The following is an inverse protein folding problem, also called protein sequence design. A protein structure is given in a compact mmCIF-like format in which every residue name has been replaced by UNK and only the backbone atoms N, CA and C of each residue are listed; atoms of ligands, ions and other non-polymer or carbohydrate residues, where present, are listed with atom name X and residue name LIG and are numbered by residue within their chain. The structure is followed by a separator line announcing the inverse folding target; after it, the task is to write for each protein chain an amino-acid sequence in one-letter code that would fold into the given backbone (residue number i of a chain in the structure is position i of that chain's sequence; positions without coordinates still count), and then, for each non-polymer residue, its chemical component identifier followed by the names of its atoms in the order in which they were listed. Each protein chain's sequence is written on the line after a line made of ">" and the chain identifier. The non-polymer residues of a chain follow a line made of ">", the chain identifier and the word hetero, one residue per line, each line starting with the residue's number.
data_IF_568206969227
#
_entry.id   IF_568206969227
#
_cell.length_a   1.000
_cell.length_b   1.000
_cell.length_c   1.000
_cell.angle_alpha   90.00
_cell.angle_beta   90.00
_cell.angle_gamma   90.00
#
_symmetry.space_group_name_H-M   'P 1'
#
loop_
_entity.id
_entity.type
_entity.pdbx_description
1 polymer ?
#
# COMPACT_ATOMS: atom_id res chain seq x y z
N UNK A 1 6.70 12.30 -8.80
CA UNK A 1 6.65 11.65 -7.51
C UNK A 1 4.93 10.74 -7.46
N UNK A 2 5.34 9.52 -7.85
CA UNK A 2 4.32 8.94 -7.73
C UNK A 2 3.92 7.78 -6.77
N UNK A 3 5.09 7.66 -6.50
CA UNK A 3 5.49 7.15 -5.27
C UNK A 3 5.04 7.93 -3.45
N UNK A 4 4.13 7.18 -3.07
CA UNK A 4 3.52 7.58 -1.47
C UNK A 4 4.98 7.27 -0.70
N UNK A 5 4.67 8.98 -0.04
CA UNK A 5 6.10 9.24 1.06
C UNK A 5 5.96 8.22 2.12
N UNK A 6 7.00 7.69 2.68
CA UNK A 6 7.25 6.63 3.34
C UNK A 6 6.27 7.49 4.83
N UNK A 7 5.25 6.53 5.61
CA UNK A 7 5.15 7.36 6.89
C UNK A 7 5.41 5.73 7.92
N UNK A 8 5.45 6.16 9.27
CA UNK A 8 6.08 5.13 9.97
C UNK A 8 4.81 4.63 10.65
N UNK A 9 3.49 4.17 9.55
CA UNK A 9 1.90 4.03 10.44
C UNK A 9 2.39 2.65 11.62
N UNK A 10 1.60 2.47 12.34
CA UNK A 10 1.25 1.36 12.91
C UNK A 10 0.92 0.15 12.41
N UNK A 11 1.02 -1.05 12.92
CA UNK A 11 1.74 -2.13 12.10
C UNK A 11 0.67 -3.18 12.99
N UNK A 12 0.11 -3.79 12.51
CA UNK A 12 -1.02 -5.23 13.10
C UNK A 12 -0.07 -6.19 13.37
N UNK A 13 -0.33 -7.29 14.12
CA UNK A 13 0.04 -8.87 13.85
C UNK A 13 0.07 -9.55 12.64
N UNK A 14 1.32 -9.94 12.60
CA UNK A 14 1.43 -10.46 11.46
C UNK A 14 0.59 -11.60 10.82
N UNK A 15 0.17 -12.48 11.71
CA UNK A 15 -1.21 -13.67 11.37
C UNK A 15 -2.32 -12.87 11.29
N UNK A 16 -2.72 -11.48 11.75
CA UNK A 16 -3.69 -11.25 11.28
C UNK A 16 -4.49 -11.60 9.87
N UNK A 17 -5.66 -12.12 9.93
CA UNK A 17 -6.58 -12.14 8.52
C UNK A 17 -6.74 -10.77 7.65
N UNK A 18 -6.72 -10.75 6.99
CA UNK A 18 -6.64 -9.65 5.96
C UNK A 18 -7.59 -9.72 4.38
N UNK A 19 -8.75 -8.97 4.21
CA UNK A 19 -9.39 -8.95 2.94
C UNK A 19 -9.07 -7.21 2.89
N UNK A 20 -8.57 -7.66 1.16
CA UNK A 20 -7.97 -6.10 0.71
C UNK A 20 -9.09 -5.59 0.04
N UNK A 21 -10.44 -6.04 -0.45
CA UNK A 21 -11.45 -5.83 -0.87
C UNK A 21 -12.03 -4.41 0.45
N UNK A 22 -12.49 -5.52 1.56
CA UNK A 22 -13.16 -4.70 2.85
C UNK A 22 -12.25 -3.84 3.34
N UNK A 23 -10.86 -3.62 3.29
CA UNK A 23 -9.55 -2.59 3.73
C UNK A 23 -10.14 -1.51 3.19
N UNK A 24 -10.31 -1.49 1.81
CA UNK A 24 -10.44 -0.71 0.29
C UNK A 24 -11.67 0.38 0.74
N UNK A 25 -12.77 -0.49 1.16
CA UNK A 25 -14.03 0.71 1.48
C UNK A 25 -13.77 1.20 3.33
N UNK A 26 -12.91 0.17 3.92
CA UNK A 26 -13.33 0.99 5.35
C UNK A 26 -11.88 2.12 5.26
N UNK A 27 -10.87 2.32 4.25
CA UNK A 27 -9.78 3.28 4.18
C UNK A 27 -10.50 4.73 2.87
N UNK A 28 -11.81 4.48 2.09
CA UNK A 28 -12.54 5.00 2.01
C UNK A 28 -13.30 5.83 2.33
N UNK A 29 -14.21 5.34 3.43
CA UNK A 29 -14.59 5.95 4.84
C UNK A 29 -13.97 6.58 5.39
N UNK A 30 -12.96 6.63 5.98
CA UNK A 30 -11.78 6.91 7.16
C UNK A 30 -11.16 7.94 5.92
N UNK A 31 -10.81 8.15 5.26
CA UNK A 31 -10.09 9.14 4.30
C UNK A 31 -10.76 9.98 3.43
N UNK A 32 -12.50 9.90 3.63
CA UNK A 32 -13.65 10.81 3.41
C UNK A 32 -13.20 10.69 1.79
N UNK A 33 -12.93 9.62 0.92
CA UNK A 33 -12.75 9.80 -0.08
C UNK A 33 -14.03 8.40 -1.02
N UNK A 34 -14.75 9.12 -0.86
CA UNK A 34 -16.61 8.28 -1.55
C UNK A 34 -16.62 8.46 -2.45
N UNK A 35 -16.13 9.96 -3.08
CA UNK A 35 -16.31 9.97 -4.67
C UNK A 35 -15.38 9.83 -5.61
N UNK A 36 -14.45 10.29 -4.23
CA UNK A 36 -13.01 10.35 -5.86
C UNK A 36 -11.28 10.43 -4.55
N UNK A 37 -10.49 10.02 -5.05
CA UNK A 37 -9.05 9.75 -4.42
C UNK A 37 -8.69 11.11 -3.89
N UNK A 38 -8.36 11.28 -2.48
CA UNK A 38 -7.54 12.43 -1.66
C UNK A 38 -6.28 12.01 -1.13
N UNK A 39 -5.49 13.18 -0.61
CA UNK A 39 -4.41 13.02 0.25
C UNK A 39 -4.82 11.68 1.37
N UNK A 40 -5.38 11.58 1.74
CA UNK A 40 -5.52 10.81 3.11
C UNK A 40 -5.60 9.28 2.52
N UNK A 41 -6.33 9.00 1.47
CA UNK A 41 -6.64 7.36 0.27
C UNK A 41 -5.03 7.34 -0.22
N UNK A 42 -4.76 7.93 -0.83
CA UNK A 42 -3.29 8.12 -0.94
C UNK A 42 -2.02 7.23 0.16
N UNK A 43 -2.52 7.82 1.59
CA UNK A 43 -1.15 7.31 2.17
C UNK A 43 -1.31 5.68 2.61
N UNK A 44 -2.76 5.09 1.87
CA UNK A 44 -2.72 3.65 2.32
C UNK A 44 -2.10 2.71 1.20
N UNK A 45 -1.92 3.23 0.13
CA UNK A 45 -1.09 2.92 -0.93
C UNK A 45 -0.03 3.55 -1.15
N UNK A 46 0.86 2.26 -1.93
CA UNK A 46 2.56 2.50 -2.16
C UNK A 46 2.64 3.76 -3.05
N UNK A 47 1.76 3.05 -4.35
CA UNK A 47 2.07 4.24 -5.73
C UNK A 47 0.37 4.57 -6.50
N UNK A 48 0.55 5.88 -6.62
CA UNK A 48 -0.73 6.24 -7.52
C UNK A 48 -0.17 7.16 -8.90
N UNK A 49 -1.37 6.85 -10.08
CA UNK A 49 -0.51 7.10 -11.57
C UNK A 49 -1.26 8.23 -11.14
N UNK A 50 -0.37 9.86 -11.55
CA UNK A 50 -0.73 10.84 -11.17
C UNK A 50 -1.78 11.28 -12.65
N UNK A 51 -1.56 10.73 -13.92
CA UNK A 51 -2.70 11.17 -14.92
C UNK A 51 -3.93 10.43 -14.52
N UNK A 52 -3.98 9.48 -13.45
CA UNK A 52 -5.52 9.24 -12.55
C UNK A 52 -5.94 9.35 -11.79
N UNK A 53 -5.19 10.65 -10.66
CA UNK A 53 -5.36 10.97 -9.44
C UNK A 53 -6.43 11.05 -9.21
N UNK A 54 -7.43 11.57 -9.74
CA UNK A 54 -9.03 11.57 -9.35
C UNK A 54 -9.85 10.36 -9.70
N UNK A 55 -9.46 9.10 -10.05
CA UNK A 55 -9.50 7.65 -10.34
C UNK A 55 -9.12 6.86 -9.72
N UNK A 56 -9.62 5.66 -8.53
CA UNK A 56 -9.24 4.96 -7.94
C UNK A 56 -8.25 4.08 -8.41
N UNK A 57 -8.67 3.54 -9.48
CA UNK A 57 -7.92 2.48 -10.15
C UNK A 57 -6.87 3.17 -10.62
N UNK A 58 -6.37 4.80 -10.42
CA UNK A 58 -4.89 4.95 -10.36
C UNK A 58 -4.35 4.32 -9.32
N UNK A 59 -4.56 4.13 -7.93
CA UNK A 59 -4.02 4.15 -6.88
C UNK A 59 -3.82 2.36 -6.96
N UNK A 60 -2.41 2.11 -6.42
CA UNK A 60 -2.24 0.43 -6.29
C UNK A 60 -1.69 0.31 -5.25
N UNK A 61 -1.16 -1.01 -4.92
CA UNK A 61 -0.83 -1.54 -3.69
C UNK A 61 -1.37 -0.91 -2.64
N UNK A 62 -2.76 -1.98 -2.11
CA UNK A 62 -2.75 -1.40 -0.70
C UNK A 62 -2.22 -1.64 0.53
N UNK A 63 -2.03 -1.00 1.23
CA UNK A 63 -0.66 -2.00 2.23
C UNK A 63 -1.14 -1.65 3.81
N UNK A 64 -2.12 -0.65 4.05
CA UNK A 64 -2.93 -0.29 5.14
C UNK A 64 -4.47 -0.81 5.28
N UNK A 65 -5.44 -0.59 6.14
CA UNK A 65 -6.28 -0.48 6.20
C UNK A 65 -6.77 -0.29 8.06
N UNK A 66 -8.14 0.19 8.13
CA UNK A 66 -8.63 1.10 9.18
C UNK A 66 -8.60 0.20 10.05
N UNK A 67 -7.93 0.07 11.46
CA UNK A 67 -8.02 -0.23 13.12
C UNK A 67 -8.28 0.36 13.61
N UNK A 68 -9.46 -0.23 15.00
CA UNK A 68 -9.65 0.75 16.08
C UNK A 68 -9.26 2.52 15.64
N UNK A 69 -9.75 2.71 14.54
CA UNK A 69 -10.22 4.25 13.46
C UNK A 69 -8.53 5.12 13.25
N UNK A 70 -7.81 4.14 13.04
CA UNK A 70 -6.23 4.62 13.01
C UNK A 70 -5.97 4.13 11.48
N UNK A 71 -5.07 4.20 10.61
CA UNK A 71 -4.62 3.83 9.71
C UNK A 71 -3.42 3.07 9.98
N UNK A 72 -3.23 1.47 9.61
CA UNK A 72 -2.30 0.64 9.83
C UNK A 72 -1.94 -0.32 8.88
N UNK A 73 -0.92 -0.16 8.80
CA UNK A 73 -0.46 -1.46 7.87
C UNK A 73 -0.35 -2.68 8.24
N UNK A 74 -0.62 -3.53 7.72
CA UNK A 74 -1.31 -5.21 7.42
C UNK A 74 0.28 -6.11 6.95
N UNK A 75 0.39 -6.52 7.68
CA UNK A 75 1.41 -7.15 7.16
C UNK A 75 1.66 -8.23 5.89
N UNK A 76 0.18 -8.86 5.85
CA UNK A 76 -0.16 -9.58 4.56
C UNK A 76 -0.40 -8.76 3.22
N UNK A 77 -0.65 -7.64 3.43
CA UNK A 77 -0.71 -6.82 2.53
C UNK A 77 0.34 -5.71 1.80
N UNK A 78 1.54 -5.83 2.83
CA UNK A 78 2.89 -6.01 2.51
C UNK A 78 3.23 -6.79 1.58
N UNK A 79 3.32 -7.95 2.38
CA UNK A 79 3.52 -9.09 1.71
C UNK A 79 3.09 -9.33 -0.30
N UNK A 80 1.90 -9.06 -0.10
CA UNK A 80 1.10 -8.92 -1.41
C UNK A 80 1.70 -7.91 -2.49
N UNK A 81 1.88 -6.53 -2.02
CA UNK A 81 2.67 -6.03 -2.87
C UNK A 81 3.82 -6.47 -2.98
N UNK A 82 4.31 -6.56 -2.50
CA UNK A 82 6.34 -7.63 -2.84
C UNK A 82 5.89 -8.19 -3.36
N UNK A 83 4.73 -9.65 -3.82
CA UNK A 83 4.58 -10.56 -4.59
C UNK A 83 4.32 -9.94 -5.95
N UNK A 84 3.33 -8.92 -5.94
CA UNK A 84 3.06 -7.89 -7.38
C UNK A 84 4.41 -7.87 -7.61
N UNK A 85 5.27 -7.14 -6.82
CA UNK A 85 6.67 -6.20 -6.98
C UNK A 85 7.33 -7.14 -7.79
N UNK A 86 7.25 -8.95 -7.89
CA UNK A 86 7.64 -9.54 -8.18
C UNK A 86 7.24 -10.53 -9.10
N UNK A 87 6.50 -10.09 -9.81
CA UNK A 87 5.45 -10.55 -11.06
C UNK A 87 4.50 -11.22 -10.38
N UNK A 88 4.12 -11.54 -9.19
CA UNK A 88 3.01 -12.11 -8.87
C UNK A 88 1.55 -11.69 -9.86
N UNK A 89 0.65 -12.10 -10.44
CA UNK A 89 -0.87 -11.59 -11.13
C UNK A 89 -0.13 -10.72 -12.06
N UNK A 90 0.83 -10.66 -12.76
CA UNK A 90 1.47 -10.78 -13.87
C UNK A 90 2.33 -9.11 -13.43
N UNK A 91 2.57 -8.76 -12.32
CA UNK A 91 3.47 -7.59 -11.75
C UNK A 91 2.86 -6.24 -11.82
N UNK A 92 3.31 -5.29 -12.01
CA UNK A 92 2.54 -3.76 -11.65
C UNK A 92 3.32 -3.33 -12.96
N UNK A 93 2.59 -2.62 -13.58
CA UNK A 93 2.83 -1.07 -14.28
C UNK A 93 3.46 -0.52 -13.72
N UNK A 94 4.68 0.17 -13.70
CA UNK A 94 5.12 1.43 -12.97
C UNK A 94 6.61 1.80 -13.91
N UNK A 95 6.90 3.11 -13.63
CA UNK A 95 7.68 3.97 -14.78
C UNK A 95 9.16 2.92 -13.61
N UNK A 96 10.15 2.83 -13.96
CA UNK A 96 11.36 2.07 -13.45
C UNK A 96 11.59 3.02 -12.61
N UNK A 97 12.02 4.10 -12.92
CA UNK A 97 12.45 5.33 -11.63
C UNK A 97 11.78 4.99 -10.58
N UNK A 98 10.44 4.45 -10.34
CA UNK A 98 9.61 4.34 -9.85
C UNK A 98 9.87 2.93 -8.73
N UNK A 99 10.52 1.79 -9.79
CA UNK A 99 10.31 0.44 -8.82
C UNK A 99 11.39 0.26 -7.34
N UNK A 100 12.26 1.02 -7.91
CA UNK A 100 13.70 0.87 -6.61
C UNK A 100 12.71 1.72 -5.44
N UNK A 101 12.43 2.91 -5.84
CA UNK A 101 11.70 3.54 -4.69
C UNK A 101 10.45 2.96 -3.89
N UNK A 102 9.93 2.20 -4.45
CA UNK A 102 8.74 1.20 -4.13
C UNK A 102 9.25 0.02 -3.24
N UNK A 103 10.32 -0.36 -4.29
CA UNK A 103 11.44 -1.69 -3.41
C UNK A 103 11.86 -1.40 -1.68
N UNK A 104 12.19 -0.16 -1.86
CA UNK A 104 12.47 0.32 -0.68
C UNK A 104 11.56 0.89 0.36
N UNK A 105 10.42 1.57 -0.41
CA UNK A 105 9.20 1.39 1.08
C UNK A 105 8.99 0.13 1.71
N UNK A 106 8.85 -1.07 0.42
CA UNK A 106 8.34 -2.31 1.06
C UNK A 106 9.47 -2.64 1.88
N UNK A 107 10.64 -2.67 1.59
CA UNK A 107 12.05 -3.19 2.58
C UNK A 107 11.87 -2.89 4.28
N UNK A 108 11.48 -1.18 4.10
CA UNK A 108 11.18 -0.74 5.51
C UNK A 108 10.53 -1.17 6.29
N UNK A 109 8.99 -1.46 5.81
CA UNK A 109 8.14 -2.02 6.34
C UNK A 109 8.32 -4.18 6.76
N UNK A 110 8.99 -4.31 6.06
CA UNK A 110 9.39 -5.67 6.01
C UNK A 110 10.50 -5.93 6.96
N UNK A 111 11.69 -5.24 7.00
CA UNK A 111 12.13 -4.45 8.74
C UNK A 111 11.36 -4.65 9.99
N UNK A 112 10.24 -3.55 10.03
CA UNK A 112 9.59 -3.49 10.95
C UNK A 112 9.01 -4.37 11.47
N UNK A 113 8.07 -5.51 10.28
CA UNK A 113 7.91 -6.98 11.08
C UNK A 113 9.09 -7.57 11.10
N UNK A 114 10.10 -7.35 11.29
CA UNK A 114 11.20 -8.32 11.75
C UNK A 114 11.86 -9.28 10.52
N UNK A 115 11.42 -9.04 9.40
CA UNK A 115 11.80 -9.87 8.41
C UNK A 115 12.76 -9.12 7.18
N UNK A 116 13.39 -10.15 6.40
CA UNK A 116 13.95 -9.37 5.05
C UNK A 116 12.99 -9.22 3.73
N UNK A 117 12.94 -8.28 2.73
CA UNK A 117 12.56 -8.17 1.48
C UNK A 117 12.90 -9.21 0.68
N UNK A 118 12.30 -9.24 0.06
CA UNK A 118 12.49 -10.71 -0.97
C UNK A 118 13.46 -10.34 -2.36
N UNK A 119 13.86 -9.02 -2.39
CA UNK A 119 15.15 -8.86 -3.80
C UNK A 119 16.06 -8.34 -2.60
N UNK A 120 16.09 -8.64 -1.27
CA UNK A 120 17.34 -8.47 -0.19
C UNK A 120 18.23 -9.64 0.23
#
# INVERSE_FOLDING_TARGET
>A
MSVTPFKDLPMTDRKRAWNGAAAEKRVRRWAEAQNAPNGRYREAHLWYDRDKKDEFTGYKMLIADVIDGELTVVPRAVMAAAAVMQGSRGGVDLPTADITRVKNHLAKYYKKMGDQAPWE
#
